data_IF_634807897299
#
_entry.id   IF_634807897299
#
_cell.length_a   1.000
_cell.length_b   1.000
_cell.length_c   1.000
_cell.angle_alpha   90.00
_cell.angle_beta   90.00
_cell.angle_gamma   90.00
#
_symmetry.space_group_name_H-M   'P 1'
#
loop_
_entity.id
_entity.type
_entity.pdbx_description
1 polymer ?
#
# COMPACT_ATOMS: atom_id res chain seq x y z
N UNK A 1 28.12 56.06 17.06
CA UNK A 1 27.39 55.12 16.25
C UNK A 1 27.38 53.15 16.32
N UNK A 2 26.44 53.24 16.96
CA UNK A 2 26.57 51.26 17.35
C UNK A 2 25.61 50.35 16.04
N UNK A 3 26.39 49.71 15.90
CA UNK A 3 26.22 48.47 14.66
C UNK A 3 25.21 47.36 15.77
N UNK A 4 24.09 47.68 15.10
CA UNK A 4 22.94 46.25 15.73
C UNK A 4 23.67 45.70 14.11
N UNK A 5 23.68 44.36 15.42
CA UNK A 5 24.05 43.11 14.44
C UNK A 5 22.54 42.73 14.34
N UNK A 6 21.85 41.77 13.06
CA UNK A 6 20.97 41.20 12.52
C UNK A 6 21.36 39.89 13.30
N UNK A 7 20.86 39.19 13.99
CA UNK A 7 20.50 37.68 14.25
C UNK A 7 19.78 37.13 13.31
N UNK A 8 20.23 36.56 12.61
CA UNK A 8 19.78 35.64 11.06
C UNK A 8 18.95 34.13 11.71
N UNK A 9 17.92 34.03 12.56
CA UNK A 9 17.39 32.62 12.86
C UNK A 9 17.51 32.01 11.77
N UNK A 10 18.06 31.16 11.81
CA UNK A 10 17.88 30.13 11.00
C UNK A 10 16.92 29.20 11.38
N UNK A 11 15.52 29.43 10.62
CA UNK A 11 14.11 28.17 10.75
C UNK A 11 15.13 26.89 10.24
N UNK A 12 15.17 26.26 10.99
CA UNK A 12 15.34 24.56 11.03
C UNK A 12 14.29 23.96 10.82
N UNK A 13 13.73 23.76 9.37
CA UNK A 13 12.67 23.15 8.55
C UNK A 13 13.25 21.93 9.07
N UNK A 14 12.58 21.25 10.55
CA UNK A 14 12.18 19.93 10.64
C UNK A 14 11.52 19.09 9.93
N UNK A 15 12.51 18.74 8.63
CA UNK A 15 12.04 17.08 8.11
C UNK A 15 11.15 16.21 8.99
N UNK A 16 10.17 16.59 9.59
CA UNK A 16 9.23 15.52 10.06
C UNK A 16 8.98 14.31 8.99
N UNK A 17 9.75 13.80 8.52
CA UNK A 17 9.50 12.07 7.69
C UNK A 17 9.51 11.21 8.39
N UNK A 18 8.61 10.96 8.89
CA UNK A 18 8.21 9.99 9.64
C UNK A 18 8.08 8.73 8.64
N UNK A 19 8.61 7.63 8.90
CA UNK A 19 8.35 6.72 7.85
C UNK A 19 6.78 5.64 7.89
N UNK A 20 6.15 5.66 7.03
CA UNK A 20 4.31 5.41 7.14
C UNK A 20 4.65 4.34 7.54
N UNK A 21 3.46 3.65 8.52
CA UNK A 21 3.70 2.12 8.88
C UNK A 21 3.35 1.34 7.48
N UNK A 22 3.55 0.60 7.83
CA UNK A 22 3.22 -0.91 6.75
C UNK A 22 1.57 -1.18 6.26
N UNK A 23 1.08 -1.87 5.15
CA UNK A 23 -0.45 -1.84 5.09
C UNK A 23 -0.63 -2.42 5.61
N UNK A 24 -2.30 -2.39 5.92
CA UNK A 24 -2.85 -3.76 6.18
C UNK A 24 -2.82 -5.11 4.92
N UNK A 25 -2.59 -6.23 5.31
CA UNK A 25 -2.95 -7.57 4.48
C UNK A 25 -4.04 -8.04 4.40
N UNK A 26 -4.45 -8.21 3.10
CA UNK A 26 -5.96 -9.03 3.40
C UNK A 26 -5.72 -10.11 2.08
N UNK A 27 -6.77 -11.39 2.12
CA UNK A 27 -6.52 -12.09 1.09
C UNK A 27 -5.28 -12.90 1.77
N UNK A 28 -4.47 -13.42 0.83
CA UNK A 28 -3.08 -13.48 1.03
C UNK A 28 -2.12 -13.05 0.52
N UNK A 29 -2.18 -11.66 0.35
CA UNK A 29 -1.45 -10.59 0.42
C UNK A 29 -0.02 -10.39 1.61
N UNK A 30 1.54 -10.24 0.88
CA UNK A 30 2.57 -10.51 2.18
C UNK A 30 3.37 -9.21 2.05
N UNK A 31 4.03 -8.85 2.47
CA UNK A 31 5.09 -7.71 2.93
C UNK A 31 5.94 -7.65 1.77
N UNK A 32 6.35 -8.64 1.07
CA UNK A 32 7.16 -8.90 -0.48
C UNK A 32 6.44 -8.47 -1.45
N UNK A 33 4.82 -8.86 -1.55
CA UNK A 33 3.92 -8.80 -2.29
C UNK A 33 3.98 -6.88 -2.53
N UNK A 34 3.88 -6.10 -1.38
CA UNK A 34 3.39 -4.80 -1.25
C UNK A 34 4.68 -4.39 -1.48
N UNK A 35 6.42 -4.66 -1.08
CA UNK A 35 6.85 -4.32 -1.73
C UNK A 35 7.51 -4.12 -3.77
N UNK A 36 6.99 -4.87 -3.73
CA UNK A 36 7.03 -5.38 -5.36
C UNK A 36 5.95 -4.58 -6.07
N UNK A 37 4.72 -4.52 -5.51
CA UNK A 37 3.86 -3.25 -6.28
C UNK A 37 4.27 -1.98 -5.88
N UNK A 38 4.92 -1.33 -4.60
CA UNK A 38 5.45 0.12 -4.68
C UNK A 38 6.46 0.74 -5.10
N UNK A 39 7.55 -0.44 -5.40
CA UNK A 39 8.86 -0.70 -6.35
C UNK A 39 7.99 -0.28 -7.89
N UNK A 40 7.17 -1.18 -8.52
CA UNK A 40 6.41 -0.96 -9.59
C UNK A 40 5.41 0.29 -9.50
N UNK A 41 4.99 1.30 -8.52
CA UNK A 41 3.84 1.84 -8.68
C UNK A 41 4.35 3.14 -9.67
N UNK A 42 5.34 3.45 -9.39
CA UNK A 42 5.96 4.58 -10.45
C UNK A 42 5.89 4.66 -11.54
N UNK A 43 5.63 3.20 -12.64
CA UNK A 43 5.46 2.93 -13.74
C UNK A 43 3.94 2.46 -14.04
N UNK A 44 2.85 2.75 -12.79
CA UNK A 44 1.79 2.35 -13.41
C UNK A 44 0.94 3.31 -14.37
N UNK A 45 0.07 2.22 -15.42
CA UNK A 45 0.31 2.91 -16.63
C UNK A 45 -1.59 3.15 -16.42
N UNK A 46 -2.44 4.39 -17.07
CA UNK A 46 -3.64 4.30 -16.75
C UNK A 46 -4.43 3.26 -17.75
N UNK A 47 -5.53 2.24 -17.30
CA UNK A 47 -6.08 1.46 -18.08
C UNK A 47 -7.28 1.18 -17.15
N UNK A 48 -8.16 1.69 -17.40
CA UNK A 48 -9.16 1.65 -16.84
C UNK A 48 -10.13 -0.11 -16.90
N UNK A 49 -9.86 -0.29 -17.93
CA UNK A 49 -10.48 -1.84 -18.10
C UNK A 49 -9.66 -3.17 -17.27
N UNK A 50 -8.53 -2.18 -16.31
CA UNK A 50 -7.83 -3.33 -15.64
C UNK A 50 -7.37 -3.24 -14.45
N UNK A 51 -7.44 -1.59 -14.03
CA UNK A 51 -8.06 -1.13 -12.90
C UNK A 51 -8.82 -1.70 -12.13
N UNK A 52 -8.72 -1.17 -10.92
CA UNK A 52 -10.11 -1.72 -9.95
C UNK A 52 -10.76 -0.80 -10.30
N UNK A 53 -11.89 -1.62 -10.32
CA UNK A 53 -13.40 -0.69 -10.73
C UNK A 53 -14.31 -0.42 -9.62
N UNK A 54 -14.40 0.35 -8.83
CA UNK A 54 -15.01 0.79 -7.46
C UNK A 54 -16.63 0.56 -7.66
N UNK A 55 -17.49 -0.06 -7.21
CA UNK A 55 -18.63 0.21 -7.23
C UNK A 55 -19.32 0.78 -5.33
N UNK A 56 -18.27 0.63 -4.03
CA UNK A 56 -18.49 0.98 -3.05
C UNK A 56 -17.15 1.60 -2.74
N UNK A 57 -16.31 2.64 -2.65
CA UNK A 57 -17.34 3.80 -2.41
C UNK A 57 -17.96 4.57 -3.89
N UNK A 58 -19.20 4.57 -4.54
CA UNK A 58 -19.26 5.36 -5.30
C UNK A 58 -18.61 7.00 -5.12
N UNK A 59 -18.65 8.02 -6.55
CA UNK A 59 -17.96 9.05 -6.84
C UNK A 59 -18.70 9.81 -5.78
N UNK A 60 -18.26 10.78 -4.92
CA UNK A 60 -18.78 11.84 -3.71
C UNK A 60 -19.75 11.27 -2.96
N UNK A 61 -19.67 9.52 -2.12
CA UNK A 61 -20.26 9.20 -1.59
C UNK A 61 -20.52 9.77 -0.21
N UNK A 62 -21.27 9.70 0.34
CA UNK A 62 -21.28 10.19 2.15
C UNK A 62 -21.31 8.74 3.38
N UNK A 63 -20.41 8.75 3.38
CA UNK A 63 -20.76 7.17 4.61
C UNK A 63 -21.46 7.58 6.43
N UNK A 64 -22.21 7.42 6.70
CA UNK A 64 -22.50 7.40 8.17
C UNK A 64 -21.50 7.32 9.04
N UNK A 65 -21.25 7.80 10.00
CA UNK A 65 -20.10 7.76 10.83
C UNK A 65 -20.38 6.87 11.85
N UNK A 66 -21.19 6.33 12.25
CA UNK A 66 -22.01 5.17 13.12
C UNK A 66 -21.75 3.54 12.68
N UNK A 67 -21.26 3.67 11.38
CA UNK A 67 -21.13 2.23 10.42
C UNK A 67 -20.20 2.27 9.39
N UNK A 68 -18.63 1.74 9.82
CA UNK A 68 -17.99 1.62 8.90
C UNK A 68 -18.60 0.64 7.43
N UNK A 69 -18.16 1.33 6.31
CA UNK A 69 -18.37 0.09 4.61
C UNK A 69 -17.57 -0.47 4.88
N UNK A 70 -18.17 -1.35 4.22
CA UNK A 70 -17.37 -2.28 3.18
C UNK A 70 -16.70 -1.76 1.78
N UNK A 71 -15.62 -1.22 1.40
CA UNK A 71 -15.11 -0.94 0.13
C UNK A 71 -15.20 -2.10 -0.98
N UNK A 72 -16.02 -2.03 -1.90
CA UNK A 72 -16.06 -3.17 -3.18
C UNK A 72 -15.20 -2.83 -4.73
N UNK A 73 -14.98 -3.60 -5.35
CA UNK A 73 -14.61 -2.84 -6.56
C UNK A 73 -14.45 -4.15 -7.15
N UNK A 74 -14.73 -4.18 -8.53
CA UNK A 74 -14.01 -5.55 -9.80
C UNK A 74 -12.87 -5.31 -10.30
N UNK A 75 -12.59 -6.41 -10.39
CA UNK A 75 -10.82 -6.56 -11.23
C UNK A 75 -11.20 -7.50 -12.31
N UNK A 76 -10.28 -7.79 -13.57
CA UNK A 76 -10.49 -7.98 -14.61
C UNK A 76 -9.27 -8.73 -14.72
N UNK A 77 -8.15 -8.83 -13.70
CA UNK A 77 -7.14 -9.21 -13.74
C UNK A 77 -7.60 -10.64 -13.28
N UNK A 78 -7.09 -11.77 -13.84
CA UNK A 78 -7.79 -13.47 -13.51
C UNK A 78 -6.43 -13.68 -13.50
N UNK A 79 -6.94 -15.07 -12.58
CA UNK A 79 -5.67 -16.03 -12.27
C UNK A 79 -5.51 -16.58 -13.00
N UNK A 80 -4.02 -16.80 -13.63
CA UNK A 80 -3.49 -17.86 -14.88
C UNK A 80 -2.93 -18.97 -14.13
N UNK A 81 -3.44 -20.26 -14.42
CA UNK A 81 -2.08 -21.53 -14.20
C UNK A 81 -0.69 -21.16 -14.03
N UNK A 82 -0.09 -21.50 -12.93
CA UNK A 82 1.48 -21.01 -13.00
C UNK A 82 1.83 -21.51 -13.94
N UNK A 83 2.55 -20.83 -14.87
CA UNK A 83 3.53 -21.57 -16.05
C UNK A 83 4.83 -22.10 -15.04
N UNK A 84 4.83 -23.50 -15.53
CA UNK A 84 6.50 -23.89 -15.40
C UNK A 84 7.03 -22.98 -16.09
N UNK A 85 7.64 -22.60 -15.49
CA UNK A 85 9.05 -21.27 -15.45
C UNK A 85 9.89 -22.02 -14.88
N UNK A 86 11.02 -22.22 -15.26
CA UNK A 86 12.23 -22.35 -14.80
C UNK A 86 12.69 -21.69 -13.80
N UNK A 87 12.48 -22.09 -12.83
CA UNK A 87 12.55 -21.33 -11.26
C UNK A 87 13.81 -20.79 -11.37
N UNK A 88 13.72 -19.58 -11.27
CA UNK A 88 15.03 -18.63 -10.90
C UNK A 88 14.64 -18.52 -9.70
N UNK A 89 14.58 -19.01 -8.78
CA UNK A 89 14.61 -18.91 -7.25
C UNK A 89 15.51 -17.57 -6.96
N UNK A 90 15.34 -16.24 -6.02
CA UNK A 90 16.52 -15.70 -5.54
C UNK A 90 17.71 -16.33 -5.65
N UNK A 91 18.70 -15.93 -6.69
CA UNK A 91 20.42 -16.24 -6.19
C UNK A 91 20.21 -16.99 -4.90
N UNK A 92 21.09 -18.24 -4.88
CA UNK A 92 21.30 -18.72 -3.25
C UNK A 92 22.32 -17.63 -2.79
N UNK A 93 21.39 -17.11 -1.43
CA UNK A 93 22.31 -16.25 -0.62
C UNK A 93 24.19 -16.66 -0.81
N UNK A 94 25.02 -15.68 -0.98
CA UNK A 94 26.43 -15.91 -1.04
C UNK A 94 26.68 -16.71 0.11
N UNK A 95 27.85 -17.74 0.14
CA UNK A 95 28.25 -18.32 0.96
C UNK A 95 28.62 -18.01 2.36
N UNK A 96 27.86 -18.34 3.22
CA UNK A 96 27.77 -17.34 4.94
C UNK A 96 29.32 -17.33 4.81
N UNK A 97 29.59 -16.01 5.25
CA UNK A 97 31.00 -15.57 6.43
C UNK A 97 30.95 -16.29 7.79
N UNK A 98 31.68 -16.72 8.10
CA UNK A 98 31.92 -17.51 9.25
C UNK A 98 31.11 -16.65 10.43
N UNK A 99 31.54 -15.40 10.18
CA UNK A 99 30.88 -14.19 10.91
C UNK A 99 29.45 -14.34 11.10
N UNK A 100 28.90 -14.63 10.08
CA UNK A 100 27.30 -14.93 10.10
C UNK A 100 26.58 -15.91 11.03
N UNK A 101 27.51 -17.11 10.83
CA UNK A 101 27.19 -18.15 11.69
C UNK A 101 26.98 -17.55 13.07
N UNK A 102 27.94 -16.80 13.55
CA UNK A 102 27.82 -16.28 15.08
C UNK A 102 26.88 -15.68 15.42
N UNK A 103 27.02 -14.80 14.21
CA UNK A 103 24.92 -13.47 14.27
C UNK A 103 23.96 -14.44 14.64
N UNK A 104 23.70 -15.88 13.48
CA UNK A 104 22.37 -16.35 14.14
C UNK A 104 22.21 -17.28 15.38
N UNK A 105 23.51 -17.10 16.11
CA UNK A 105 23.07 -18.21 17.02
C UNK A 105 22.56 -16.81 18.24
N UNK A 106 22.84 -15.54 17.65
CA UNK A 106 22.24 -14.19 18.92
C UNK A 106 21.40 -13.52 18.46
N UNK A 107 21.38 -13.81 16.74
CA UNK A 107 19.70 -13.07 16.66
C UNK A 107 19.77 -14.22 15.38
N UNK A 108 18.60 -14.98 15.95
CA UNK A 108 17.51 -16.14 14.75
C UNK A 108 17.12 -15.31 13.74
N UNK A 109 17.95 -15.36 12.60
CA UNK A 109 17.27 -14.47 11.67
C UNK A 109 16.28 -15.37 10.61
N UNK A 110 14.59 -15.52 11.77
CA UNK A 110 13.49 -16.50 10.91
C UNK A 110 12.99 -15.33 10.48
N UNK A 111 13.40 -14.63 9.24
CA UNK A 111 12.29 -14.21 8.27
C UNK A 111 11.66 -14.93 7.59
N UNK A 112 10.50 -15.44 8.48
CA UNK A 112 9.43 -16.52 7.69
C UNK A 112 9.27 -15.78 6.60
N UNK A 113 9.44 -15.29 5.77
CA UNK A 113 9.27 -15.36 4.31
C UNK A 113 7.53 -16.34 4.07
N UNK A 114 6.59 -15.80 4.01
CA UNK A 114 5.48 -16.25 3.40
C UNK A 114 5.58 -16.98 1.76
N UNK A 115 4.56 -17.95 1.66
CA UNK A 115 5.01 -18.11 0.38
C UNK A 115 4.39 -17.05 -0.63
N UNK A 116 5.01 -16.97 -2.19
CA UNK A 116 5.26 -15.79 -2.71
C UNK A 116 3.88 -16.03 -3.36
N UNK A 117 3.42 -14.76 -3.78
CA UNK A 117 1.68 -15.02 -4.37
C UNK A 117 2.29 -14.94 -6.17
N UNK A 118 1.35 -15.48 -6.57
CA UNK A 118 0.89 -15.67 -8.12
C UNK A 118 -0.25 -15.28 -8.02
N UNK A 119 -1.03 -14.54 -8.82
CA UNK A 119 -2.00 -13.73 -9.54
C UNK A 119 -2.65 -12.46 -9.15
N UNK A 120 -3.84 -11.98 -9.30
CA UNK A 120 -3.74 -10.41 -9.06
C UNK A 120 -3.62 -9.98 -7.52
N UNK A 121 -3.39 -8.62 -7.30
CA UNK A 121 -3.14 -7.99 -6.11
C UNK A 121 -3.15 -6.58 -6.59
N UNK A 122 -4.19 -6.05 -5.28
CA UNK A 122 -4.48 -4.68 -5.15
C UNK A 122 -4.00 -4.24 -4.26
N UNK A 123 -3.58 -3.03 -4.52
CA UNK A 123 -2.75 -2.11 -3.19
C UNK A 123 -3.85 -0.79 -3.49
N UNK A 124 -4.60 0.09 -2.23
CA UNK A 124 -5.87 0.56 -1.87
C UNK A 124 -4.76 1.71 -0.86
N UNK A 125 -5.04 3.21 -1.00
CA UNK A 125 -4.81 3.56 -0.24
C UNK A 125 -6.00 4.96 -0.19
N UNK A 126 -6.56 5.35 1.39
CA UNK A 126 -7.32 6.50 1.74
C UNK A 126 -6.37 7.06 2.18
N UNK A 127 -6.16 8.56 1.41
CA UNK A 127 -5.40 9.79 1.81
C UNK A 127 -6.69 10.54 2.98
N UNK A 128 -5.95 10.85 3.79
CA UNK A 128 -6.78 11.60 5.16
C UNK A 128 -6.51 12.57 5.33
N UNK A 129 -7.12 13.81 5.11
CA UNK A 129 -6.85 14.97 5.67
C UNK A 129 -6.16 15.28 6.84
N UNK A 130 -4.88 16.21 6.31
CA UNK A 130 -3.88 16.25 7.79
C UNK A 130 -3.51 15.27 8.27
N UNK A 131 -3.30 14.46 7.76
CA UNK A 131 -2.10 12.64 7.81
C UNK A 131 -1.43 12.70 6.88
N UNK A 132 -0.06 12.44 7.37
CA UNK A 132 0.95 12.33 6.17
C UNK A 132 0.99 11.09 5.63
N UNK A 133 0.45 10.16 6.71
CA UNK A 133 0.35 8.49 5.91
C UNK A 133 -1.14 8.30 5.44
N UNK A 134 -1.63 7.52 4.47
CA UNK A 134 -2.74 7.01 4.15
C UNK A 134 -3.20 5.78 5.28
N UNK A 135 -4.06 5.55 4.94
CA UNK A 135 -4.46 4.16 5.22
C UNK A 135 -4.64 3.19 4.17
N UNK A 136 -4.00 2.00 4.03
CA UNK A 136 -3.48 1.48 3.07
C UNK A 136 -3.90 0.28 3.44
N UNK A 137 -4.02 -0.80 2.41
CA UNK A 137 -4.64 -1.97 2.50
C UNK A 137 -3.82 -2.84 1.06
N UNK A 138 -2.98 -4.05 0.94
CA UNK A 138 -2.75 -4.94 0.24
C UNK A 138 -3.82 -5.99 0.30
N UNK A 139 -3.86 -6.38 -0.82
CA UNK A 139 -5.23 -7.57 -1.11
C UNK A 139 -5.61 -8.36 -2.31
N UNK A 140 -5.50 -9.58 -2.06
CA UNK A 140 -5.47 -10.30 -3.00
C UNK A 140 -7.03 -10.83 -3.14
N UNK A 141 -7.68 -9.60 -2.92
CA UNK A 141 -9.56 -10.09 -2.68
C UNK A 141 -10.25 -8.79 -3.37
N UNK A 142 -11.27 -8.40 -3.28
CA UNK A 142 -12.23 -7.45 -3.98
C UNK A 142 -12.99 -6.99 -3.13
N UNK A 143 -12.64 -7.07 -2.04
CA UNK A 143 -13.66 -6.24 -0.89
C UNK A 143 -12.60 -6.21 0.23
N UNK A 144 -13.31 -4.67 1.05
CA UNK A 144 -12.09 -4.30 2.37
C UNK A 144 -13.19 -4.05 3.18
N UNK A 145 -13.41 -4.79 4.30
CA UNK A 145 -13.64 -3.86 5.44
C UNK A 145 -12.74 -3.67 6.56
N UNK A 146 -13.14 -1.97 6.79
CA UNK A 146 -11.77 -0.88 7.66
C UNK A 146 -11.98 -1.72 8.92
N UNK A 147 -10.81 -1.82 9.56
CA UNK A 147 -10.62 -2.01 11.20
C UNK A 147 -11.20 -1.31 11.61
N UNK A 148 -11.57 -1.26 13.18
CA UNK A 148 -11.82 -0.63 14.20
C UNK A 148 -11.43 0.72 13.88
N UNK A 149 -10.06 0.52 14.03
CA UNK A 149 -8.73 1.33 14.22
C UNK A 149 -8.44 2.36 12.69
N UNK A 150 -9.06 1.81 11.80
CA UNK A 150 -9.14 2.04 10.74
C UNK A 150 -9.92 3.73 10.19
N UNK A 151 -11.53 2.49 10.81
CA UNK A 151 -12.44 3.64 10.38
C UNK A 151 -12.74 4.64 11.90
N UNK A 152 -11.60 4.39 12.69
CA UNK A 152 -11.65 5.51 13.58
C UNK A 152 -10.98 6.93 13.01
N UNK A 153 -9.90 6.39 12.16
CA UNK A 153 -8.76 7.58 11.50
C UNK A 153 -9.89 8.51 11.00
N UNK A 154 -10.44 8.00 10.17
CA UNK A 154 -11.79 7.97 9.05
C UNK A 154 -12.91 9.31 9.71
N UNK A 155 -13.23 8.61 10.75
CA UNK A 155 -14.60 9.36 11.61
C UNK A 155 -13.91 10.81 12.41
N UNK A 156 -12.35 10.35 12.94
CA UNK A 156 -12.00 11.49 13.40
C UNK A 156 -11.68 12.45 12.52
N UNK A 157 -11.70 12.92 11.56
CA UNK A 157 -11.64 13.40 10.22
C UNK A 157 -13.18 13.75 9.47
N UNK A 158 -14.25 13.38 9.96
CA UNK A 158 -15.48 13.55 9.56
C UNK A 158 -15.57 14.73 9.21
N UNK A 159 -16.85 15.04 7.85
CA UNK A 159 -16.91 16.45 7.22
C UNK A 159 -15.61 16.70 6.40
N UNK A 160 -14.27 16.49 5.93
CA UNK A 160 -13.42 16.42 5.11
C UNK A 160 -13.63 14.86 4.10
N UNK A 161 -13.10 15.34 2.81
CA UNK A 161 -13.06 14.68 1.50
C UNK A 161 -11.45 13.42 1.72
N UNK A 162 -11.97 12.36 1.83
CA UNK A 162 -11.05 11.30 1.70
C UNK A 162 -10.66 10.75 0.03
N UNK A 163 -9.58 11.08 -0.31
CA UNK A 163 -8.82 10.58 -1.45
C UNK A 163 -8.86 9.11 -1.60
N UNK A 164 -9.33 7.83 -2.04
CA UNK A 164 -9.12 7.06 -2.58
C UNK A 164 -8.32 6.38 -4.24
N UNK A 165 -7.24 6.02 -3.58
CA UNK A 165 -6.23 5.61 -4.86
C UNK A 165 -6.22 4.16 -4.94
N UNK A 166 -5.71 3.92 -6.35
CA UNK A 166 -5.81 2.06 -6.19
C UNK A 166 -4.94 1.87 -7.47
N UNK A 167 -4.25 0.66 -7.28
CA UNK A 167 -3.86 -0.09 -8.28
C UNK A 167 -4.19 -1.23 -8.32
N UNK A 168 -3.79 -2.13 -9.60
CA UNK A 168 -3.87 -3.34 -9.48
C UNK A 168 -2.88 -3.82 -10.56
N UNK A 169 -2.17 -5.02 -10.28
CA UNK A 169 -0.93 -5.64 -10.77
C UNK A 169 -1.35 -7.26 -10.97
N UNK A 170 -0.46 -8.27 -11.94
CA UNK A 170 -0.67 -9.50 -11.73
C UNK A 170 0.56 -9.85 -11.34
N UNK A 171 0.93 -10.83 -10.08
CA UNK A 171 2.73 -11.15 -9.95
C UNK A 171 1.97 -12.63 -10.15
N UNK A 172 3.27 -13.14 -10.48
CA UNK A 172 4.25 -14.53 -10.64
C UNK A 172 5.52 -14.38 -9.54
N UNK A 173 5.16 -15.23 -8.12
CA UNK A 173 5.96 -15.58 -7.39
C UNK A 173 6.57 -13.63 -6.98
N UNK A 174 5.66 -13.52 -6.53
CA UNK A 174 5.87 -12.02 -5.78
C UNK A 174 6.56 -10.83 -7.12
N UNK A 175 6.93 -11.07 -8.42
CA UNK A 175 7.01 -10.56 -9.31
C UNK A 175 6.10 -10.13 -10.44
N UNK A 176 5.86 -8.40 -10.72
CA UNK A 176 5.13 -7.59 -11.45
C UNK A 176 5.52 -8.15 -12.60
N UNK A 177 4.54 -9.39 -13.22
CA UNK A 177 4.38 -9.23 -14.84
C UNK A 177 3.36 -8.65 -15.53
N UNK A 178 2.30 -8.46 -15.27
CA UNK A 178 1.07 -7.48 -15.79
C UNK A 178 0.82 -6.21 -14.59
N UNK A 179 1.03 -5.23 -15.79
CA UNK A 179 0.68 -3.83 -14.75
C UNK A 179 1.38 -3.09 -13.89
N UNK A 180 1.77 -2.07 -12.77
CA UNK A 180 0.55 -1.72 -12.24
C UNK A 180 -0.17 -0.91 -13.19
N UNK A 181 -1.43 -1.39 -13.28
CA UNK A 181 -2.92 -0.58 -14.09
C UNK A 181 -3.70 0.82 -12.60
N UNK A 182 -3.55 2.02 -12.94
CA UNK A 182 -4.52 2.57 -12.18
C UNK A 182 -5.90 2.97 -13.37
N UNK A 183 -6.44 3.69 -12.29
CA UNK A 183 -7.83 4.32 -12.81
C UNK A 183 -7.20 5.23 -13.73
N UNK A 184 -7.53 6.31 -14.59
CA UNK A 184 -7.57 7.55 -14.54
C UNK A 184 -7.83 9.06 -13.96
N UNK A 185 -8.66 8.63 -13.17
CA UNK A 185 -8.91 9.41 -11.93
C UNK A 185 -8.98 8.67 -10.36
N UNK A 186 -8.67 9.65 -9.11
CA UNK A 186 -8.50 9.26 -7.97
C UNK A 186 -10.15 9.27 -7.61
N UNK A 187 -10.79 8.25 -6.62
CA UNK A 187 -12.05 8.43 -5.99
C UNK A 187 -12.07 9.36 -4.86
N UNK A 188 -12.96 10.26 -4.74
CA UNK A 188 -13.48 10.85 -3.54
C UNK A 188 -14.58 10.45 -3.15
N UNK A 189 -14.55 10.75 -1.44
CA UNK A 189 -15.82 10.14 -0.53
C UNK A 189 -15.54 10.98 0.38
N UNK A 190 -16.67 11.02 1.69
CA UNK A 190 -16.74 11.73 2.43
C UNK A 190 -17.36 10.67 3.86
N UNK A 191 -17.06 11.21 5.08
CA UNK A 191 -17.83 10.92 6.49
C UNK A 191 -18.37 11.75 6.86
N UNK A 192 -19.64 11.43 6.81
CA UNK A 192 -20.69 12.49 7.65
C UNK A 192 -20.81 12.31 8.72
N UNK A 193 -20.96 14.40 9.79
CA UNK A 193 -20.62 14.30 10.88
C UNK A 193 -21.37 13.61 12.14
#
# INVERSE_FOLDING_TARGET
>A
MRVVGVVTLLLVSACGGGTCPEPRYGGKATDEAWRSLVDAEARATVDAAKAPGFSVPMPDQAFPAASAPTFTWASTLVVRPETPGVHRYAAAPPPRSAWQHLSDLVVPSAWAHLAPITGPVHLLRVAVPGRTCPVELVTTQTTWALAADEWKVLTDAKGKTFTLSAVSAYLEQNRVTEGPYRPASTLNFTVSP
#
